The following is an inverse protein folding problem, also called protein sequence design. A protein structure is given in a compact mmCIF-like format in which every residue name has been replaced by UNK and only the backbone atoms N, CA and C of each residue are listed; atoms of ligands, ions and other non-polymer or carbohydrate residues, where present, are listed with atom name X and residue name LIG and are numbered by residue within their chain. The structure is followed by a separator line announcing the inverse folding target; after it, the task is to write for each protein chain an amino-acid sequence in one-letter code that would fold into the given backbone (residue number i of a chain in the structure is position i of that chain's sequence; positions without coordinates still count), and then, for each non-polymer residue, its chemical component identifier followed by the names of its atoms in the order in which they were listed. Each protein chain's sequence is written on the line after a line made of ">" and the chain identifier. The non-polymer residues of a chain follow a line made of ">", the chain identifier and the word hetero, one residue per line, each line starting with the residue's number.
data_IF_991947433940
#
_entry.id   IF_991947433940
#
_cell.length_a   1.000
_cell.length_b   1.000
_cell.length_c   1.000
_cell.angle_alpha   90.00
_cell.angle_beta   90.00
_cell.angle_gamma   90.00
#
_symmetry.space_group_name_H-M   'P 1'
#
loop_
_entity.id
_entity.type
_entity.pdbx_description
1 polymer ?
#
# COMPACT_ATOMS: atom_id res chain seq x y z
N UNK A 1 13.68 -7.27 -6.50
CA UNK A 1 12.42 -7.26 -6.72
C UNK A 1 11.01 -7.08 -5.59
N UNK A 2 11.12 -7.62 -4.47
CA UNK A 2 10.57 -8.09 -3.55
C UNK A 2 10.69 -7.00 -2.44
N UNK A 3 12.41 -6.56 -2.14
CA UNK A 3 12.50 -5.54 -1.35
C UNK A 3 12.24 -4.35 -1.86
N UNK A 4 12.34 -3.73 -2.87
CA UNK A 4 11.35 -2.29 -3.20
C UNK A 4 9.93 -2.42 -2.98
N UNK A 5 9.48 -3.50 -3.06
CA UNK A 5 7.58 -3.64 -2.90
C UNK A 5 7.66 -3.54 -1.52
N UNK A 6 8.37 -4.65 -0.77
CA UNK A 6 8.30 -4.75 0.48
C UNK A 6 8.38 -2.98 1.70
N UNK A 7 9.25 -2.35 0.71
CA UNK A 7 9.69 -1.03 1.34
C UNK A 7 8.70 0.30 0.69
N UNK A 8 8.16 0.20 0.25
CA UNK A 8 6.70 0.41 -0.25
C UNK A 8 5.73 0.50 0.44
N UNK A 9 5.26 -0.75 0.37
CA UNK A 9 3.69 -1.25 1.72
C UNK A 9 4.59 -0.68 3.02
N UNK A 10 5.55 -0.57 3.80
CA UNK A 10 6.20 -0.23 4.41
C UNK A 10 5.58 1.31 4.55
N UNK A 11 6.25 2.12 3.79
CA UNK A 11 5.79 3.69 3.50
C UNK A 11 5.02 4.09 3.37
N UNK A 12 3.88 3.32 3.07
CA UNK A 12 2.25 3.28 3.14
C UNK A 12 1.95 3.05 4.19
N UNK A 13 2.27 2.45 5.05
CA UNK A 13 1.69 2.12 6.26
C UNK A 13 2.46 3.53 7.20
N UNK A 14 3.36 3.97 7.45
CA UNK A 14 4.23 5.16 7.68
C UNK A 14 3.65 6.38 7.96
N UNK A 15 3.11 6.42 6.18
CA UNK A 15 2.15 7.32 5.83
C UNK A 15 0.88 7.27 6.55
N UNK A 16 0.08 6.49 6.72
CA UNK A 16 -1.14 5.84 7.29
C UNK A 16 -1.01 6.28 8.68
N UNK A 17 -0.18 5.97 9.57
CA UNK A 17 0.28 6.50 10.79
C UNK A 17 0.58 7.93 10.65
N UNK A 18 1.06 8.66 10.09
CA UNK A 18 1.36 10.20 9.97
C UNK A 18 0.24 10.83 9.96
N UNK A 19 -0.81 10.07 9.41
CA UNK A 19 -2.13 10.91 9.47
C UNK A 19 -3.45 10.21 10.49
N UNK A 20 -2.77 9.78 11.04
CA UNK A 20 -3.47 9.38 12.33
C UNK A 20 -4.72 8.59 12.15
N UNK A 21 -4.24 7.40 11.28
CA UNK A 21 -5.10 6.41 10.91
C UNK A 21 -4.76 5.11 11.51
N UNK A 22 -5.83 4.31 12.03
CA UNK A 22 -5.61 3.11 12.37
C UNK A 22 -5.05 2.01 11.47
N UNK A 23 -3.98 2.15 11.61
CA UNK A 23 -2.91 1.03 10.82
C UNK A 23 -2.46 -0.72 10.83
N UNK A 24 -2.96 -1.83 10.89
CA UNK A 24 -2.79 -2.77 11.02
C UNK A 24 -1.72 -3.50 9.89
N UNK A 25 -0.48 -4.29 10.69
CA UNK A 25 0.41 -4.38 9.41
C UNK A 25 0.97 -5.67 10.06
N UNK A 26 0.86 -6.86 9.06
CA UNK A 26 1.35 -8.45 9.33
C UNK A 26 0.58 -9.42 8.82
N UNK A 27 1.16 -10.77 9.03
CA UNK A 27 0.46 -11.73 8.66
C UNK A 27 -0.77 -11.91 9.31
N UNK A 28 -2.12 -12.32 8.29
CA UNK A 28 -2.98 -12.69 8.83
C UNK A 28 -3.07 -14.17 9.32
N UNK A 29 -3.91 -14.45 10.20
CA UNK A 29 -3.56 -15.73 11.22
C UNK A 29 -5.07 -16.15 12.13
N UNK A 30 -5.41 -17.14 12.08
CA UNK A 30 -6.56 -17.35 13.43
C UNK A 30 -6.15 -17.99 14.42
N UNK A 31 -6.33 -17.43 15.60
CA UNK A 31 -6.34 -18.40 16.79
C UNK A 31 -7.18 -19.36 16.94
N UNK A 32 -7.03 -20.03 18.11
CA UNK A 32 -7.56 -21.51 18.61
C UNK A 32 -9.37 -21.02 18.41
N UNK A 33 -9.65 -19.81 18.88
CA UNK A 33 -11.06 -19.24 19.14
C UNK A 33 -11.75 -19.04 18.04
N UNK A 34 -10.77 -19.07 16.45
CA UNK A 34 -11.70 -18.20 15.32
C UNK A 34 -11.44 -17.32 15.71
N UNK A 35 -10.80 -15.93 15.94
CA UNK A 35 -10.65 -14.45 16.25
C UNK A 35 -9.31 -14.42 15.05
N UNK A 36 -9.50 -13.49 14.40
CA UNK A 36 -8.56 -13.05 13.11
C UNK A 36 -7.32 -12.07 13.94
N UNK A 37 -6.27 -12.58 13.37
CA UNK A 37 -5.42 -11.82 14.46
C UNK A 37 -4.37 -11.38 12.88
N UNK A 38 -3.93 -10.12 12.97
CA UNK A 38 -2.82 -9.50 11.74
C UNK A 38 -1.55 -9.18 12.81
N UNK A 39 -0.51 -9.82 12.41
CA UNK A 39 0.63 -9.51 12.90
C UNK A 39 0.80 -10.09 14.58
N UNK A 40 -0.36 -10.15 14.91
CA UNK A 40 -0.62 -10.37 16.40
C UNK A 40 -1.58 -9.38 16.88
N UNK A 41 -2.03 -8.69 16.30
CA UNK A 41 -3.12 -7.37 16.93
C UNK A 41 -4.41 -8.20 16.20
N UNK A 42 -5.39 -7.64 17.51
CA UNK A 42 -6.82 -8.71 16.81
C UNK A 42 -7.95 -7.75 16.40
N UNK A 43 -8.08 -8.09 14.54
CA UNK A 43 -8.64 -8.04 13.61
C UNK A 43 -10.24 -7.83 14.30
N UNK A 44 -10.42 -8.81 14.84
CA UNK A 44 -11.92 -9.21 15.12
C UNK A 44 -12.52 -7.96 16.38
N UNK A 45 -11.83 -7.78 16.95
CA UNK A 45 -12.24 -6.52 18.21
C UNK A 45 -11.93 -5.32 17.59
N UNK A 46 -10.82 -5.16 16.53
CA UNK A 46 -10.70 -3.52 15.89
C UNK A 46 -11.81 -2.94 15.18
N UNK A 47 -12.82 -4.60 14.31
CA UNK A 47 -13.86 -4.45 13.52
C UNK A 47 -14.93 -3.99 14.65
N UNK A 48 -14.77 -4.54 15.82
CA UNK A 48 -16.28 -4.32 16.17
C UNK A 48 -16.33 -2.96 16.94
N UNK A 49 -14.82 -2.54 16.95
CA UNK A 49 -14.72 -0.84 17.99
C UNK A 49 -14.86 0.33 16.63
N UNK A 50 -14.88 -0.66 15.49
CA UNK A 50 -14.85 0.47 14.28
C UNK A 50 -16.31 0.23 13.64
N UNK A 51 -17.53 -0.38 14.27
CA UNK A 51 -18.55 -0.60 13.18
C UNK A 51 -19.35 0.42 13.37
N UNK A 52 -19.72 0.80 11.64
CA UNK A 52 -20.29 2.01 11.67
C UNK A 52 -19.37 2.50 10.81
N UNK A 53 -18.28 2.77 10.84
CA UNK A 53 -17.66 3.24 10.34
C UNK A 53 -17.27 2.80 8.92
N UNK A 54 -16.95 3.52 7.70
CA UNK A 54 -16.07 3.51 6.40
C UNK A 54 -14.42 2.96 6.69
N UNK A 55 -14.08 1.93 5.77
CA UNK A 55 -12.76 1.25 5.71
C UNK A 55 -12.75 0.99 4.42
N UNK A 56 -11.32 1.38 4.16
CA UNK A 56 -10.24 1.32 3.37
C UNK A 56 -9.63 0.13 3.89
N UNK A 57 -9.40 -1.15 3.05
CA UNK A 57 -8.72 -2.03 3.64
C UNK A 57 -7.32 -2.14 2.30
N UNK A 58 -6.19 -2.38 2.38
CA UNK A 58 -5.30 -2.30 1.81
C UNK A 58 -4.74 -3.71 2.01
N UNK A 59 -4.66 -4.61 0.74
CA UNK A 59 -3.70 -5.88 0.94
C UNK A 59 -2.43 -5.98 0.17
N UNK A 60 -1.40 -6.32 0.32
CA UNK A 60 -0.11 -6.43 -0.64
C UNK A 60 0.59 -7.05 -0.33
N UNK A 61 0.84 -8.34 -1.00
CA UNK A 61 2.10 -9.30 -1.07
C UNK A 61 3.62 -9.05 -0.78
N UNK A 62 4.17 -8.60 0.57
CA UNK A 62 5.41 -8.21 0.18
C UNK A 62 6.57 -9.28 -0.51
N UNK A 63 5.99 -10.34 -0.52
CA UNK A 63 7.00 -11.67 -1.51
C UNK A 63 6.33 -11.59 -3.01
N UNK A 64 5.04 -11.17 -3.04
CA UNK A 64 4.60 -11.05 -4.89
C UNK A 64 5.90 -11.19 -5.52
N UNK A 65 5.94 -12.03 -6.40
CA UNK A 65 7.23 -11.70 -7.60
C UNK A 65 7.04 -11.99 -8.90
N UNK A 66 5.13 -11.44 -8.35
CA UNK A 66 4.64 -10.94 -10.09
C UNK A 66 5.34 -10.14 -11.08
N UNK A 67 5.85 -10.62 -12.45
CA UNK A 67 6.73 -9.50 -13.18
C UNK A 67 6.11 -8.20 -13.29
N UNK A 68 6.62 -6.93 -13.00
CA UNK A 68 5.92 -5.90 -13.19
C UNK A 68 5.73 -5.70 -14.70
N UNK A 69 4.39 -5.27 -14.79
CA UNK A 69 3.95 -4.87 -16.56
C UNK A 69 4.36 -3.86 -17.10
N UNK A 70 5.64 -4.06 -17.47
CA UNK A 70 5.68 -2.22 -18.24
C UNK A 70 4.65 -1.76 -19.31
N UNK A 71 4.68 -0.66 -19.05
CA UNK A 71 3.35 0.01 -19.56
C UNK A 71 4.31 1.12 -20.54
N UNK A 72 3.41 1.74 -21.83
CA UNK A 72 3.96 2.68 -22.66
C UNK A 72 3.39 4.28 -21.97
N UNK A 73 3.88 5.34 -21.70
CA UNK A 73 3.36 6.49 -21.48
C UNK A 73 2.91 7.13 -22.12
N UNK A 74 1.59 7.28 -22.57
CA UNK A 74 0.83 8.15 -23.58
C UNK A 74 1.18 9.34 -23.25
N UNK A 75 1.62 10.40 -22.63
CA UNK A 75 1.64 11.54 -23.02
C UNK A 75 3.36 11.61 -23.61
N UNK A 76 4.53 10.96 -23.35
CA UNK A 76 6.11 10.76 -23.72
C UNK A 76 6.51 9.78 -24.07
N UNK A 77 5.21 8.78 -24.75
CA UNK A 77 5.93 7.38 -24.99
C UNK A 77 7.16 6.91 -24.39
N UNK A 78 7.75 6.43 -23.78
CA UNK A 78 8.58 6.45 -22.67
C UNK A 78 8.01 5.05 -21.82
N UNK A 79 8.63 3.71 -21.79
CA UNK A 79 8.20 2.84 -21.20
C UNK A 79 8.76 2.96 -19.55
N UNK A 80 7.62 2.62 -18.79
CA UNK A 80 7.46 2.76 -17.28
C UNK A 80 7.20 1.59 -16.58
N UNK A 81 7.27 1.30 -15.22
CA UNK A 81 6.98 0.19 -14.49
C UNK A 81 5.93 0.62 -12.89
N UNK A 82 6.74 2.22 -12.98
CA UNK A 82 5.97 2.74 -11.80
C UNK A 82 4.28 2.75 -11.73
N UNK A 83 3.92 3.43 -10.95
CA UNK A 83 1.48 3.63 -10.96
C UNK A 83 1.26 4.88 -12.14
N UNK A 84 2.70 6.05 -11.79
CA UNK A 84 2.78 6.65 -13.14
C UNK A 84 4.07 6.86 -13.76
N UNK A 85 4.09 7.47 -15.24
CA UNK A 85 5.36 7.65 -15.91
C UNK A 85 6.53 8.78 -15.14
N UNK A 86 7.38 8.20 -14.59
CA UNK A 86 8.31 9.22 -13.93
C UNK A 86 8.86 10.55 -14.27
N UNK A 87 9.06 10.00 -15.57
CA UNK A 87 9.56 11.27 -16.46
C UNK A 87 8.63 12.78 -16.66
N UNK A 88 7.38 11.69 -16.80
CA UNK A 88 6.20 13.20 -17.15
C UNK A 88 6.14 13.47 -15.94
N UNK A 89 5.72 12.91 -14.19
CA UNK A 89 5.99 13.17 -13.15
C UNK A 89 7.00 14.40 -12.19
N UNK A 90 7.88 14.07 -12.82
CA UNK A 90 9.50 14.87 -12.79
C UNK A 90 9.41 16.59 -13.16
N UNK A 91 8.60 15.81 -14.57
CA UNK A 91 8.34 17.59 -15.66
C UNK A 91 7.36 18.11 -15.09
N UNK A 92 6.22 17.45 -14.74
CA UNK A 92 5.44 18.29 -13.69
C UNK A 92 5.68 18.94 -12.75
N UNK A 93 6.36 18.12 -11.60
CA UNK A 93 7.07 18.63 -10.25
C UNK A 93 7.88 19.85 -10.84
N UNK A 94 8.49 19.88 -11.80
CA UNK A 94 9.30 20.91 -12.03
C UNK A 94 8.92 22.20 -12.73
N UNK A 95 7.69 21.87 -13.61
CA UNK A 95 6.85 23.01 -14.13
C UNK A 95 5.84 23.76 -13.58
N UNK A 96 5.17 22.75 -12.54
CA UNK A 96 3.76 23.32 -11.61
C UNK A 96 4.05 23.25 -9.99
N UNK A 97 5.18 23.03 -9.87
CA UNK A 97 5.72 22.95 -7.79
C UNK A 97 5.05 21.78 -7.46
N UNK A 98 3.89 20.83 -7.84
CA UNK A 98 3.03 19.94 -7.32
C UNK A 98 3.20 18.43 -7.52
N UNK A 99 3.69 17.78 -6.13
CA UNK A 99 3.69 16.25 -6.48
C UNK A 99 1.86 15.63 -6.35
#
# INVERSE_FOLDING_TARGET
>A
MSTLRRAAILKLASSAYEMNLDVMNGAITQDQNGRWLIGGHDLTAWLQTHTGKEVVLVLGDPNDETKVVTRTCRTCGRDYTDVECPHCRANRIRLRGHA
#
